data_IF_682357409234
#
_entry.id   IF_682357409234
#
_cell.length_a   1.000
_cell.length_b   1.000
_cell.length_c   1.000
_cell.angle_alpha   90.00
_cell.angle_beta   90.00
_cell.angle_gamma   90.00
#
_symmetry.space_group_name_H-M   'P 1'
#
loop_
_entity.id
_entity.type
_entity.pdbx_description
1 polymer ?
#
# COMPACT_ATOMS: atom_id res chain seq x y z
N UNK A 1 0.00 5.20 33.88
CA UNK A 1 -0.82 4.67 32.79
C UNK A 1 0.12 3.68 31.95
N UNK A 2 -0.43 2.62 32.11
CA UNK A 2 0.22 0.80 31.97
C UNK A 2 0.00 0.82 30.40
N UNK A 3 1.12 0.87 30.15
CA UNK A 3 1.15 0.55 28.26
C UNK A 3 1.17 -0.91 28.28
N UNK A 4 0.05 -1.17 28.01
CA UNK A 4 -0.32 -2.93 27.65
C UNK A 4 -0.10 -3.39 26.19
N UNK A 5 1.93 -3.20 25.75
CA UNK A 5 2.43 -3.69 24.87
C UNK A 5 2.78 -5.53 25.31
N UNK A 6 1.53 -6.14 25.04
CA UNK A 6 1.74 -7.50 24.78
C UNK A 6 3.19 -8.22 23.73
N UNK A 7 4.13 -8.87 24.58
CA UNK A 7 4.91 -9.25 23.93
C UNK A 7 5.00 -9.57 22.81
N UNK A 8 4.20 -10.49 22.64
CA UNK A 8 3.26 -11.29 21.50
C UNK A 8 2.55 -11.05 20.30
N UNK A 9 2.39 -9.64 20.51
CA UNK A 9 1.39 -9.19 19.04
C UNK A 9 1.73 -9.87 17.68
N UNK A 10 1.60 -10.63 17.23
CA UNK A 10 1.43 -10.90 15.70
C UNK A 10 1.05 -10.07 14.54
N UNK A 11 1.52 -9.24 14.13
CA UNK A 11 1.21 -8.33 12.77
C UNK A 11 1.34 -9.02 11.48
N UNK A 12 0.16 -8.95 11.19
CA UNK A 12 -0.32 -9.16 9.94
C UNK A 12 0.01 -8.04 9.33
N UNK A 13 1.08 -8.09 8.06
CA UNK A 13 1.71 -6.75 7.35
C UNK A 13 1.23 -7.70 5.52
N UNK A 14 0.95 -9.11 5.44
CA UNK A 14 0.69 -9.26 4.48
C UNK A 14 -0.56 -8.11 3.97
N UNK A 15 -0.50 -7.60 2.58
CA UNK A 15 -1.48 -7.65 1.32
C UNK A 15 -1.38 -7.98 0.33
N UNK A 16 -3.26 -8.16 -0.46
CA UNK A 16 -3.30 -9.02 -1.88
C UNK A 16 -2.78 -8.32 -3.11
N UNK A 17 -1.39 -8.38 -2.85
CA UNK A 17 -1.01 -7.46 -4.59
C UNK A 17 -2.12 -7.95 -5.55
N UNK A 18 -1.46 -8.61 -6.17
CA UNK A 18 -2.39 -9.29 -7.67
C UNK A 18 -3.17 -10.44 -7.73
N UNK A 19 -3.88 -10.04 -8.41
CA UNK A 19 -4.57 -11.43 -9.16
C UNK A 19 -4.18 -12.00 -10.61
N UNK A 20 -3.83 -13.64 -10.65
CA UNK A 20 -3.39 -14.05 -12.16
C UNK A 20 -4.17 -15.16 -12.42
N UNK A 21 -4.09 -15.16 -13.60
CA UNK A 21 -4.76 -15.91 -14.22
C UNK A 21 -4.84 -16.84 -15.16
N UNK A 22 -2.98 -16.95 -15.39
CA UNK A 22 -2.44 -18.24 -16.01
C UNK A 22 -1.23 -18.63 -15.43
N UNK A 23 -0.79 -19.76 -16.05
CA UNK A 23 0.36 -20.12 -15.43
C UNK A 23 1.70 -19.66 -15.66
N UNK A 24 1.61 -19.05 -17.11
CA UNK A 24 3.05 -18.91 -17.20
C UNK A 24 3.78 -17.31 -16.63
N UNK A 25 1.86 -16.15 -16.46
CA UNK A 25 2.36 -15.04 -15.85
C UNK A 25 2.34 -15.54 -14.59
N UNK A 26 2.27 -16.31 -13.84
CA UNK A 26 2.66 -16.25 -12.51
C UNK A 26 4.35 -16.99 -12.18
N UNK A 27 4.41 -17.53 -13.45
CA UNK A 27 6.52 -18.42 -13.13
C UNK A 27 6.65 -17.21 -13.41
N UNK A 28 6.22 -16.14 -14.75
CA UNK A 28 7.08 -14.81 -14.63
C UNK A 28 7.26 -13.86 -13.54
N UNK A 29 6.12 -13.83 -12.55
CA UNK A 29 5.89 -12.90 -11.05
C UNK A 29 6.83 -13.62 -10.13
N UNK A 30 6.99 -15.22 -9.96
CA UNK A 30 7.18 -15.32 -8.83
C UNK A 30 9.08 -15.49 -9.41
N UNK A 31 9.44 -15.37 -10.78
CA UNK A 31 10.91 -15.54 -10.63
C UNK A 31 11.47 -14.19 -10.75
N UNK A 32 10.60 -13.18 -11.02
CA UNK A 32 11.32 -11.83 -10.56
C UNK A 32 10.93 -11.03 -9.11
N UNK A 33 10.05 -11.91 -8.30
CA UNK A 33 9.47 -11.71 -6.88
C UNK A 33 10.62 -12.69 -6.35
N UNK A 34 10.90 -13.64 -6.66
CA UNK A 34 12.33 -13.80 -6.18
C UNK A 34 13.90 -13.72 -6.81
N UNK A 35 13.91 -13.27 -7.94
CA UNK A 35 15.34 -12.50 -8.09
C UNK A 35 15.46 -10.93 -7.05
N UNK A 36 14.37 -10.73 -6.65
CA UNK A 36 14.42 -9.26 -5.78
C UNK A 36 14.10 -9.52 -4.57
N UNK A 37 14.31 -10.72 -4.25
CA UNK A 37 14.27 -10.79 -2.55
C UNK A 37 12.76 -10.46 -2.00
N UNK A 38 11.18 -10.52 -2.90
CA UNK A 38 10.20 -9.76 -2.36
C UNK A 38 9.63 -11.36 -1.71
N UNK A 39 9.04 -11.30 -0.31
CA UNK A 39 8.13 -12.30 0.49
C UNK A 39 6.93 -12.16 -0.44
N UNK A 40 6.46 -13.33 -1.01
CA UNK A 40 5.22 -13.76 -1.03
C UNK A 40 4.62 -14.79 -0.47
N UNK A 41 3.21 -14.73 -0.56
CA UNK A 41 2.29 -15.75 -0.47
C UNK A 41 1.28 -16.20 -1.56
N UNK A 42 1.25 -17.34 -1.67
CA UNK A 42 -0.10 -17.51 -3.49
C UNK A 42 -1.46 -18.16 -2.46
N UNK A 43 -2.36 -17.48 -2.15
CA UNK A 43 -3.49 -18.11 -2.28
C UNK A 43 -4.44 -18.39 -3.63
N UNK A 44 -4.64 -19.94 -3.73
CA UNK A 44 -5.04 -20.40 -4.61
C UNK A 44 -6.74 -19.89 -4.23
N UNK A 45 -7.35 -20.13 -5.38
CA UNK A 45 -8.84 -19.78 -5.56
C UNK A 45 -9.32 -21.27 -5.88
N UNK A 46 -9.73 -21.53 -5.35
CA UNK A 46 -10.82 -23.15 -5.98
C UNK A 46 -11.31 -23.05 -6.59
N UNK A 47 -11.17 -23.75 -8.16
CA UNK A 47 -12.19 -23.83 -9.08
C UNK A 47 -13.25 -24.52 -8.95
N UNK A 48 -14.21 -23.37 -8.77
CA UNK A 48 -16.11 -24.09 -9.04
C UNK A 48 -16.03 -25.28 -9.88
N UNK A 49 -16.84 -26.47 -8.99
CA UNK A 49 -17.02 -27.58 -10.21
C UNK A 49 -17.54 -27.31 -11.42
N UNK A 50 -18.30 -26.35 -11.43
CA UNK A 50 -18.67 -25.64 -13.29
C UNK A 50 -17.48 -25.58 -13.91
N UNK A 51 -16.21 -24.73 -13.32
CA UNK A 51 -15.39 -24.35 -14.35
C UNK A 51 -14.47 -25.15 -14.17
N UNK A 52 -14.02 -26.41 -13.72
CA UNK A 52 -13.55 -27.27 -13.58
C UNK A 52 -14.16 -28.08 -15.22
N UNK A 53 -15.07 -28.72 -15.09
CA UNK A 53 -15.57 -28.61 -16.50
C UNK A 53 -15.34 -28.47 -17.22
N UNK A 54 -15.52 -27.23 -17.66
CA UNK A 54 -15.10 -26.32 -18.88
C UNK A 54 -13.69 -26.43 -19.08
N UNK A 55 -12.66 -26.31 -18.35
CA UNK A 55 -11.34 -26.05 -18.26
C UNK A 55 -11.08 -27.15 -19.23
N UNK A 56 -11.28 -27.57 -20.41
CA UNK A 56 -10.62 -28.93 -21.00
C UNK A 56 -9.32 -28.58 -21.44
N UNK A 57 -8.44 -27.38 -21.77
CA UNK A 57 -7.19 -27.04 -21.72
C UNK A 57 -5.99 -26.95 -20.30
N UNK A 58 -6.53 -26.85 -19.41
CA UNK A 58 -5.82 -27.33 -18.36
C UNK A 58 -4.69 -25.76 -17.84
N UNK A 59 -4.57 -24.58 -18.35
CA UNK A 59 -3.74 -23.77 -18.59
C UNK A 59 -4.70 -22.42 -17.94
N UNK A 60 -5.82 -22.65 -17.26
CA UNK A 60 -6.31 -21.67 -16.85
C UNK A 60 -5.85 -21.47 -15.47
N UNK A 61 -5.64 -20.74 -14.48
CA UNK A 61 -5.23 -20.52 -13.28
C UNK A 61 -5.93 -19.79 -12.34
N UNK A 62 -6.67 -19.64 -11.31
CA UNK A 62 -6.63 -18.77 -10.32
C UNK A 62 -5.85 -18.16 -9.43
N UNK A 63 -4.83 -17.76 -8.76
CA UNK A 63 -4.55 -17.23 -7.39
C UNK A 63 -4.36 -15.71 -7.85
N UNK A 64 -4.25 -15.74 -6.08
CA UNK A 64 -3.70 -14.05 -5.31
C UNK A 64 -2.27 -14.12 -4.89
N UNK A 65 -1.61 -13.59 -5.09
CA UNK A 65 -0.39 -13.33 -4.41
C UNK A 65 -0.53 -12.28 -3.41
N UNK A 66 -0.22 -12.31 -2.20
CA UNK A 66 0.08 -11.71 -0.93
C UNK A 66 1.33 -11.58 -1.06
N UNK A 67 0.98 -9.99 -0.75
CA UNK A 67 3.25 -9.27 -0.33
C UNK A 67 3.05 -8.35 0.57
N UNK A 68 4.22 -8.19 1.81
CA UNK A 68 4.34 -7.54 2.61
C UNK A 68 4.18 -6.56 2.21
N UNK A 69 3.41 -5.16 2.95
CA UNK A 69 2.96 -3.85 2.84
C UNK A 69 3.78 -2.87 2.51
N UNK A 70 5.40 -3.15 3.10
CA UNK A 70 6.17 -2.54 2.56
C UNK A 70 7.28 -2.25 1.30
N UNK A 71 6.43 -3.63 0.58
CA UNK A 71 7.63 -3.83 -0.18
C UNK A 71 6.45 -3.56 -1.63
N UNK A 72 5.58 -3.17 -1.03
CA UNK A 72 3.90 -2.49 -2.44
C UNK A 72 5.00 -1.60 -3.37
N UNK A 73 5.74 -0.40 -3.17
CA UNK A 73 5.86 -0.02 -4.35
C UNK A 73 6.82 -0.70 -5.30
N UNK A 74 8.05 -1.32 -4.35
CA UNK A 74 9.03 -2.36 -5.07
C UNK A 74 7.86 -2.95 -6.37
N UNK A 75 7.67 -3.89 -5.24
CA UNK A 75 6.48 -4.83 -6.33
C UNK A 75 5.95 -4.67 -7.10
N UNK A 76 5.35 -3.66 -7.44
CA UNK A 76 4.52 -2.70 -8.86
C UNK A 76 5.70 -2.17 -9.55
N UNK A 77 6.77 -1.59 -9.65
CA UNK A 77 7.70 -1.61 -10.18
C UNK A 77 8.50 -2.82 -11.00
N UNK A 78 8.59 -3.83 -10.30
CA UNK A 78 8.79 -5.38 -10.85
C UNK A 78 8.10 -5.88 -11.58
N UNK A 79 6.78 -5.86 -11.28
CA UNK A 79 5.38 -6.28 -11.86
C UNK A 79 5.35 -5.78 -13.21
N UNK A 80 5.66 -4.72 -13.64
CA UNK A 80 5.60 -3.83 -14.58
C UNK A 80 5.79 -4.37 -15.86
N UNK A 81 5.15 -4.22 -16.94
CA UNK A 81 4.86 -5.16 -18.07
C UNK A 81 5.15 -6.79 -18.07
N UNK A 82 4.29 -7.31 -17.05
CA UNK A 82 3.95 -8.59 -16.69
C UNK A 82 2.58 -8.24 -17.22
N UNK A 83 2.31 -9.05 -18.75
CA UNK A 83 0.68 -9.43 -19.14
C UNK A 83 -0.49 -10.34 -18.22
N UNK A 84 -1.27 -10.22 -18.13
CA UNK A 84 -2.11 -11.28 -17.83
C UNK A 84 -2.32 -11.14 -16.22
N UNK A 85 -1.81 -9.92 -15.22
CA UNK A 85 -1.96 -9.77 -14.09
C UNK A 85 -3.03 -8.80 -13.76
N UNK A 86 -3.96 -8.82 -12.61
CA UNK A 86 -4.97 -7.75 -12.07
C UNK A 86 -4.62 -7.46 -11.03
N UNK A 87 -3.57 -6.17 -10.65
CA UNK A 87 -3.76 -5.07 -9.35
C UNK A 87 -4.68 -5.08 -8.85
N UNK A 88 -4.34 -5.00 -7.45
CA UNK A 88 -6.08 -4.71 -6.69
C UNK A 88 -4.91 -3.37 -5.65
N UNK A 89 -6.32 -2.67 -6.49
CA UNK A 89 -6.75 -1.29 -5.69
C UNK A 89 -6.30 -1.70 -4.19
N UNK A 90 -5.64 -0.79 -3.13
CA UNK A 90 -5.53 -0.60 -2.08
C UNK A 90 -5.84 0.95 -1.84
N UNK A 91 -7.15 1.57 -1.73
CA UNK A 91 -7.53 3.38 -1.96
C UNK A 91 -6.36 3.88 -0.61
N UNK A 92 -5.58 2.71 0.42
CA UNK A 92 -5.03 3.19 1.38
C UNK A 92 -3.44 3.64 0.93
N UNK A 93 -2.64 3.57 -0.41
CA UNK A 93 -1.85 4.13 -0.52
C UNK A 93 -2.09 5.91 -1.24
N UNK A 94 -2.81 5.69 -1.65
CA UNK A 94 -3.28 6.89 -2.58
C UNK A 94 -3.97 7.82 -1.03
N UNK A 95 -4.18 7.55 0.47
CA UNK A 95 -4.70 8.12 1.45
C UNK A 95 -3.20 8.02 2.28
N UNK A 96 -2.63 7.80 2.43
CA UNK A 96 -1.14 7.76 2.51
C UNK A 96 -0.26 8.89 2.22
N UNK A 97 -0.04 8.85 0.63
CA UNK A 97 0.57 9.27 0.06
C UNK A 97 -0.08 10.90 -0.42
N UNK A 98 -1.64 10.78 -0.38
CA UNK A 98 -2.42 12.57 -0.35
C UNK A 98 -2.21 12.87 1.43
N UNK A 99 -1.76 11.82 2.86
CA UNK A 99 -1.57 13.03 3.70
C UNK A 99 0.18 13.09 3.79
N UNK A 100 1.06 12.44 2.95
CA UNK A 100 2.46 13.30 2.96
C UNK A 100 2.48 14.18 2.00
N UNK A 101 1.86 14.26 0.96
CA UNK A 101 1.77 15.55 0.19
C UNK A 101 1.11 16.79 0.67
N UNK A 102 0.39 16.42 2.31
CA UNK A 102 -0.84 17.66 2.74
C UNK A 102 0.56 18.17 3.81
N UNK A 103 0.87 17.34 4.01
CA UNK A 103 2.56 17.66 5.42
C UNK A 103 3.49 17.79 4.74
N UNK A 104 3.81 17.85 3.46
CA UNK A 104 5.02 18.23 2.90
C UNK A 104 4.28 20.16 2.36
N UNK A 105 3.08 19.73 2.14
CA UNK A 105 3.04 21.50 1.46
C UNK A 105 2.43 22.27 2.76
N UNK A 106 2.13 21.80 3.72
CA UNK A 106 2.27 22.74 4.66
C UNK A 106 3.74 23.46 5.72
N UNK A 107 4.74 22.15 5.10
CA UNK A 107 5.95 22.59 5.87
C UNK A 107 6.79 23.88 4.99
N UNK A 108 5.85 24.29 3.30
CA UNK A 108 6.19 25.11 2.43
C UNK A 108 5.96 26.64 3.02
N UNK A 109 5.22 26.53 3.88
CA UNK A 109 4.33 27.77 4.09
C UNK A 109 5.21 28.72 5.32
N UNK A 110 5.73 29.69 5.24
CA UNK A 110 6.80 30.33 6.16
C UNK A 110 5.29 30.50 7.63
N UNK A 111 5.82 30.26 8.63
CA UNK A 111 4.85 30.58 9.88
C UNK A 111 3.95 31.73 9.78
N UNK A 112 2.58 31.16 9.73
CA UNK A 112 1.39 32.16 9.94
C UNK A 112 1.54 32.60 11.18
N UNK A 113 2.15 32.19 12.19
CA UNK A 113 2.52 32.83 13.65
C UNK A 113 3.03 33.75 13.62
N UNK A 114 2.61 35.01 13.27
CA UNK A 114 3.10 36.61 13.85
C UNK A 114 1.85 37.09 14.48
N UNK A 115 1.39 37.07 16.10
CA UNK A 115 0.77 37.59 16.39
C UNK A 115 0.79 39.13 16.16
N UNK A 116 -0.80 39.72 15.79
CA UNK A 116 -0.35 41.51 15.82
C UNK A 116 -0.31 41.70 17.36
N UNK A 117 1.09 42.75 17.39
CA UNK A 117 1.22 43.55 18.22
C UNK A 117 -0.06 44.66 18.54
N UNK A 118 -0.48 44.33 20.39
CA UNK A 118 -1.81 45.33 20.77
C UNK A 118 -0.98 46.19 20.66
N UNK A 119 -1.37 48.11 20.12
CA UNK A 119 -1.29 48.89 20.22
C UNK A 119 -1.94 49.41 21.55
N UNK A 120 -0.70 49.64 22.55
CA UNK A 120 -1.15 50.28 24.00
C UNK A 120 -1.70 51.68 23.51
N UNK A 121 -2.40 52.61 23.41
CA UNK A 121 -2.42 54.25 23.27
C UNK A 121 -2.33 54.48 24.82
N UNK A 122 -0.75 55.32 24.79
CA UNK A 122 -0.67 56.13 26.24
C UNK A 122 -1.63 56.74 26.64
N UNK A 123 -3.22 56.96 27.61
CA UNK A 123 -3.18 58.16 27.69
C UNK A 123 -2.16 58.90 28.51
N UNK A 124 -2.11 59.86 27.97
CA UNK A 124 -1.07 61.17 29.12
C UNK A 124 -2.18 61.81 29.57
N UNK A 125 -2.35 61.45 31.58
CA UNK A 125 -2.75 62.30 32.31
C UNK A 125 -1.49 63.60 32.58
N UNK A 126 -2.43 64.67 32.21
CA UNK A 126 -1.81 66.13 32.88
C UNK A 126 -2.56 66.17 33.82
N UNK A 127 -1.75 66.43 34.58
CA UNK A 127 -1.84 67.55 35.61
C UNK A 127 -1.01 67.00 36.89
#
# INVERSE_FOLDING_TARGET
>A
MSSIIQANQVFNNEIPFCRVYSIDSKKMLEERFLAHRISYFIEWQDKSFLQRLFDRKGNKIVCTFKINKNELARAKEISEGIEGIKYKDYGDFDAADRIRRRSEAVKSQPDPMVLPALKIEEISDDE
#
